data_IF_125202648678
#
_entry.id   IF_125202648678
#
_cell.length_a   1.000
_cell.length_b   1.000
_cell.length_c   1.000
_cell.angle_alpha   90.00
_cell.angle_beta   90.00
_cell.angle_gamma   90.00
#
_symmetry.space_group_name_H-M   'P 1'
#
loop_
_entity.id
_entity.type
_entity.pdbx_description
1 polymer ?
#
# COMPACT_ATOMS: atom_id res chain seq x y z
N UNK A 1 -9.79 -45.52 56.26
CA UNK A 1 -8.91 -43.99 55.40
C UNK A 1 -9.10 -44.02 54.21
N UNK A 2 -9.52 -43.28 53.49
CA UNK A 2 -9.32 -43.11 51.79
C UNK A 2 -8.13 -42.40 51.26
N UNK A 3 -7.13 -42.62 50.29
CA UNK A 3 -5.99 -42.62 50.13
C UNK A 3 -6.20 -41.27 49.94
N UNK A 4 -5.97 -39.96 50.49
CA UNK A 4 -5.62 -38.49 49.71
C UNK A 4 -4.99 -38.80 48.33
N UNK A 5 -3.52 -39.22 48.28
CA UNK A 5 -2.99 -39.34 46.94
C UNK A 5 -3.32 -40.29 46.07
N UNK A 6 -4.86 -40.58 46.12
CA UNK A 6 -5.60 -41.42 45.26
C UNK A 6 -6.80 -40.29 44.90
N UNK A 7 -7.04 -39.33 45.53
CA UNK A 7 -7.59 -38.31 45.14
C UNK A 7 -7.54 -37.37 44.39
N UNK A 8 -5.67 -37.08 44.58
CA UNK A 8 -5.19 -35.98 43.86
C UNK A 8 -4.80 -36.27 42.47
N UNK A 9 -4.51 -37.93 42.58
CA UNK A 9 -4.34 -38.82 41.69
C UNK A 9 -5.36 -38.33 40.21
N UNK A 10 -6.68 -39.01 41.19
CA UNK A 10 -8.05 -38.43 40.10
C UNK A 10 -8.52 -37.28 39.66
N UNK A 11 -8.37 -36.32 40.98
CA UNK A 11 -8.02 -35.09 40.47
C UNK A 11 -6.78 -34.53 39.29
N UNK A 12 -6.19 -34.49 39.38
CA UNK A 12 -4.64 -34.78 38.14
C UNK A 12 -5.24 -34.87 36.82
N UNK A 13 -5.84 -36.12 37.08
CA UNK A 13 -6.58 -36.81 35.36
C UNK A 13 -7.77 -35.61 34.91
N UNK A 14 -8.25 -35.07 36.05
CA UNK A 14 -9.31 -34.19 35.31
C UNK A 14 -9.14 -32.90 34.84
N UNK A 15 -7.70 -32.48 35.26
CA UNK A 15 -7.08 -31.27 34.99
C UNK A 15 -6.51 -31.24 33.42
N UNK A 16 -6.29 -32.34 32.82
CA UNK A 16 -5.69 -33.02 31.67
C UNK A 16 -6.97 -33.61 30.74
N UNK A 17 -7.83 -33.19 30.97
CA UNK A 17 -9.28 -33.43 29.99
C UNK A 17 -9.00 -32.01 28.77
N UNK A 18 -8.04 -32.02 27.68
CA UNK A 18 -8.35 -31.35 26.59
C UNK A 18 -9.70 -31.18 26.47
N UNK A 19 -10.56 -30.90 26.63
CA UNK A 19 -11.75 -30.51 25.69
C UNK A 19 -11.30 -30.19 24.21
N UNK A 20 -11.12 -31.13 23.20
CA UNK A 20 -11.42 -30.80 22.02
C UNK A 20 -12.62 -30.33 21.48
N UNK A 21 -12.53 -29.07 21.61
CA UNK A 21 -13.73 -28.45 20.90
C UNK A 21 -13.64 -28.69 18.97
N UNK A 22 -14.54 -29.75 18.78
CA UNK A 22 -14.43 -30.18 17.70
C UNK A 22 -15.34 -29.06 17.01
N UNK A 23 -14.82 -28.06 15.91
CA UNK A 23 -15.13 -26.99 15.43
C UNK A 23 -16.30 -27.61 14.34
N UNK A 24 -17.58 -27.36 14.08
CA UNK A 24 -18.43 -27.67 13.75
C UNK A 24 -18.61 -27.20 12.32
N UNK A 25 -18.89 -28.35 11.03
CA UNK A 25 -19.16 -27.35 9.77
C UNK A 25 -21.04 -27.18 9.95
N UNK A 26 -21.63 -26.20 9.83
CA UNK A 26 -22.69 -26.62 9.25
C UNK A 26 -22.99 -25.86 8.44
N UNK A 27 -23.91 -26.93 7.80
CA UNK A 27 -24.27 -27.21 6.18
C UNK A 27 -26.11 -26.24 6.03
N UNK A 28 -26.35 -25.74 5.19
CA UNK A 28 -27.44 -25.42 5.04
C UNK A 28 -27.33 -25.00 3.03
N UNK A 29 -28.87 -25.50 2.75
CA UNK A 29 -29.52 -25.90 1.45
C UNK A 29 -30.76 -26.10 1.30
N UNK A 30 -31.21 -25.32 0.24
CA UNK A 30 -32.98 -25.94 -0.13
C UNK A 30 -33.00 -27.26 0.18
N UNK A 31 -32.07 -28.17 -0.78
CA UNK A 31 -32.10 -29.54 -0.87
C UNK A 31 -30.61 -30.16 -0.33
N UNK A 32 -30.80 -31.20 0.84
CA UNK A 32 -29.68 -31.80 1.07
C UNK A 32 -29.98 -33.42 0.97
N UNK A 33 -28.88 -33.71 -0.04
CA UNK A 33 -29.20 -35.48 0.09
C UNK A 33 -28.19 -36.25 0.30
N UNK A 34 -27.81 -37.70 0.15
CA UNK A 34 -26.49 -38.33 0.81
C UNK A 34 -26.49 -39.14 -0.61
N UNK A 35 -25.39 -39.14 -1.13
CA UNK A 35 -25.26 -40.27 -1.78
C UNK A 35 -25.02 -41.82 -1.71
N UNK A 36 -24.52 -42.66 -1.92
CA UNK A 36 -24.42 -43.92 -1.97
C UNK A 36 -23.17 -44.65 -0.80
N UNK A 37 -21.92 -43.42 -1.03
CA UNK A 37 -20.62 -43.13 -0.46
C UNK A 37 -20.90 -42.43 1.18
N UNK A 38 -22.35 -41.88 1.76
CA UNK A 38 -22.53 -41.05 2.86
C UNK A 38 -22.26 -39.91 2.16
N UNK A 39 -21.92 -39.19 1.06
CA UNK A 39 -21.55 -37.47 1.21
C UNK A 39 -22.81 -37.01 0.97
N UNK A 40 -23.04 -35.98 1.68
CA UNK A 40 -23.99 -34.50 1.51
C UNK A 40 -23.63 -34.30 0.65
N UNK A 41 -24.81 -34.01 -0.56
CA UNK A 41 -24.98 -32.93 -1.67
C UNK A 41 -25.95 -32.02 -0.93
N UNK A 42 -25.63 -30.88 -1.13
CA UNK A 42 -26.19 -29.53 -0.49
C UNK A 42 -26.42 -28.62 -2.05
N UNK A 43 -27.80 -28.56 -2.25
CA UNK A 43 -28.37 -28.21 -3.62
C UNK A 43 -29.09 -26.90 -3.56
N UNK A 44 -29.06 -25.95 -4.32
CA UNK A 44 -29.91 -24.65 -4.13
C UNK A 44 -29.39 -23.71 -3.02
N UNK A 45 -29.07 -22.47 -3.25
CA UNK A 45 -28.51 -21.77 -1.96
C UNK A 45 -27.49 -22.03 -0.56
N UNK A 46 -26.69 -23.59 -1.37
CA UNK A 46 -26.21 -24.12 -0.36
C UNK A 46 -25.03 -23.22 0.19
N UNK A 47 -24.66 -22.96 1.86
CA UNK A 47 -23.89 -22.60 2.43
C UNK A 47 -23.17 -23.51 3.35
N UNK A 48 -21.86 -23.30 3.75
CA UNK A 48 -20.79 -23.60 4.81
C UNK A 48 -20.54 -22.79 6.01
N UNK A 49 -20.73 -22.82 6.78
CA UNK A 49 -20.27 -22.37 8.27
C UNK A 49 -19.30 -22.53 8.71
N UNK A 50 -18.22 -22.19 8.68
CA UNK A 50 -16.88 -23.07 9.27
C UNK A 50 -15.88 -21.64 9.67
N UNK A 51 -15.66 -21.43 11.29
CA UNK A 51 -14.49 -20.94 11.62
C UNK A 51 -14.74 -19.58 11.20
N UNK A 52 -16.34 -18.97 11.33
CA UNK A 52 -16.29 -17.56 10.92
C UNK A 52 -15.78 -17.57 9.73
N UNK A 53 -15.43 -18.16 8.55
CA UNK A 53 -15.67 -18.00 6.80
C UNK A 53 -16.66 -19.02 6.42
N UNK A 54 -17.81 -17.98 5.60
CA UNK A 54 -18.84 -17.90 4.72
C UNK A 54 -18.81 -18.89 3.26
N UNK A 55 -18.50 -20.11 2.96
CA UNK A 55 -18.89 -20.28 1.65
C UNK A 55 -20.18 -20.43 0.82
N UNK A 56 -20.79 -20.05 0.11
CA UNK A 56 -21.34 -20.10 -0.83
C UNK A 56 -21.13 -20.57 -2.41
N UNK A 57 -22.20 -21.80 -2.67
CA UNK A 57 -22.47 -21.89 -3.82
C UNK A 57 -24.05 -22.46 -3.95
N UNK A 58 -24.16 -22.89 -5.54
CA UNK A 58 -25.11 -23.67 -5.57
C UNK A 58 -25.54 -25.01 -5.53
N UNK A 59 -24.32 -25.74 -5.60
CA UNK A 59 -24.42 -26.75 -5.39
C UNK A 59 -22.52 -27.17 -4.68
N UNK A 60 -22.74 -27.60 -3.19
CA UNK A 60 -21.61 -28.25 -2.80
C UNK A 60 -21.92 -29.66 -2.36
N UNK A 61 -20.81 -30.48 -2.83
CA UNK A 61 -20.40 -32.00 -2.19
C UNK A 61 -19.60 -32.41 -1.21
N UNK A 62 -19.85 -32.44 -0.07
CA UNK A 62 -19.18 -32.68 1.30
C UNK A 62 -18.64 -34.34 1.17
N UNK A 63 -17.98 -34.59 1.00
CA UNK A 63 -16.82 -35.71 1.02
C UNK A 63 -16.27 -36.44 2.27
N UNK A 64 -17.49 -36.70 3.41
CA UNK A 64 -17.31 -36.50 4.66
C UNK A 64 -16.12 -37.40 5.19
N UNK A 65 -15.61 -38.40 4.17
CA UNK A 65 -14.36 -39.66 4.96
C UNK A 65 -13.51 -39.00 4.46
N UNK A 66 -13.30 -38.20 3.31
CA UNK A 66 -12.10 -37.26 2.52
C UNK A 66 -11.68 -36.12 3.32
N UNK A 67 -12.29 -35.88 3.72
CA UNK A 67 -12.39 -34.59 4.70
C UNK A 67 -12.42 -33.31 3.57
N UNK A 68 -13.33 -33.26 2.64
CA UNK A 68 -13.26 -32.59 1.24
C UNK A 68 -14.13 -31.78 1.02
N UNK A 69 -14.32 -30.74 0.22
CA UNK A 69 -15.54 -30.46 -0.19
C UNK A 69 -15.01 -29.63 -1.55
N UNK A 70 -16.30 -30.34 -2.27
CA UNK A 70 -15.91 -30.23 -3.43
C UNK A 70 -16.83 -29.10 -4.29
N UNK A 71 -16.72 -28.22 -4.95
CA UNK A 71 -17.20 -27.10 -5.66
C UNK A 71 -17.71 -27.12 -6.99
N UNK A 72 -18.64 -28.00 -8.07
CA UNK A 72 -18.97 -27.94 -9.30
C UNK A 72 -19.14 -27.28 -9.72
N UNK A 73 -19.64 -26.12 -9.36
CA UNK A 73 -20.60 -24.66 -9.94
C UNK A 73 -19.12 -23.53 -9.31
N UNK A 74 -19.67 -22.38 -9.43
CA UNK A 74 -19.58 -20.99 -8.70
C UNK A 74 -19.55 -21.09 -7.94
N UNK A 75 -18.73 -20.52 -7.29
CA UNK A 75 -19.25 -20.42 -5.58
C UNK A 75 -18.28 -19.05 -5.16
N UNK A 76 -18.45 -18.75 -3.67
CA UNK A 76 -17.59 -17.76 -3.23
C UNK A 76 -17.88 -17.69 -1.62
N UNK A 77 -16.14 -17.30 -1.34
CA UNK A 77 -15.76 -17.94 0.51
C UNK A 77 -15.80 -16.46 0.50
N UNK A 78 -16.38 -16.23 1.65
CA UNK A 78 -16.32 -14.75 2.72
C UNK A 78 -15.47 -14.86 4.41
N UNK A 79 -14.36 -14.29 4.36
CA UNK A 79 -13.60 -14.19 5.27
C UNK A 79 -14.23 -13.53 6.26
N UNK A 80 -13.65 -13.53 7.77
CA UNK A 80 -13.69 -12.43 8.63
C UNK A 80 -13.71 -10.60 8.75
N UNK A 81 -12.37 -10.87 7.56
CA UNK A 81 -11.70 -9.46 7.45
C UNK A 81 -12.78 -9.10 6.39
N UNK A 82 -14.14 -9.14 5.96
CA UNK A 82 -14.42 -8.95 4.35
C UNK A 82 -14.47 -9.18 3.46
N UNK A 83 -12.93 -9.98 2.94
CA UNK A 83 -12.61 -10.11 1.74
C UNK A 83 -13.31 -11.11 1.42
N UNK A 84 -13.76 -11.74 -0.39
CA UNK A 84 -14.01 -12.73 -0.70
C UNK A 84 -13.08 -13.04 -1.95
N UNK A 85 -12.97 -14.38 -1.82
CA UNK A 85 -12.85 -15.55 -3.12
C UNK A 85 -13.62 -15.81 -3.71
N UNK A 86 -13.75 -15.88 -5.01
CA UNK A 86 -14.82 -16.67 -6.11
C UNK A 86 -13.91 -17.16 -7.15
N UNK A 87 -14.40 -18.53 -7.30
CA UNK A 87 -14.06 -19.35 -8.56
C UNK A 87 -15.15 -20.12 -9.64
N UNK A 88 -15.00 -20.47 -10.35
CA UNK A 88 -16.14 -21.18 -11.25
C UNK A 88 -16.27 -22.30 -10.43
N UNK A 89 -15.13 -23.07 -10.07
CA UNK A 89 -15.33 -24.61 -9.69
C UNK A 89 -13.77 -24.55 -8.43
N UNK A 90 -13.64 -25.79 -8.06
CA UNK A 90 -12.93 -26.12 -7.38
C UNK A 90 -12.70 -26.80 -6.07
N UNK A 91 -12.27 -27.68 -5.41
CA UNK A 91 -12.26 -28.06 -3.75
C UNK A 91 -11.77 -27.56 -2.58
N UNK A 92 -11.93 -27.70 -1.90
CA UNK A 92 -11.13 -27.20 -0.38
C UNK A 92 -11.35 -28.48 0.42
N UNK A 93 -10.16 -28.67 1.53
CA UNK A 93 -10.83 -29.29 2.65
C UNK A 93 -11.54 -29.08 3.66
N UNK A 94 -11.81 -29.49 4.94
CA UNK A 94 -12.90 -28.51 5.46
C UNK A 94 -13.01 -27.99 6.23
N UNK A 95 -11.83 -27.29 6.40
CA UNK A 95 -10.90 -26.38 6.88
C UNK A 95 -11.30 -24.72 6.27
N UNK A 96 -11.58 -24.97 4.86
CA UNK A 96 -11.33 -24.00 3.67
C UNK A 96 -10.28 -23.26 3.87
N UNK A 97 -8.89 -23.78 4.35
CA UNK A 97 -7.58 -23.50 4.35
C UNK A 97 -6.68 -23.87 3.29
N UNK A 98 -6.88 -25.07 2.58
CA UNK A 98 -6.41 -25.83 1.46
C UNK A 98 -7.25 -26.35 0.31
N UNK A 99 -6.89 -25.77 -0.96
CA UNK A 99 -7.61 -26.10 -2.06
C UNK A 99 -7.03 -25.95 -3.59
N UNK A 100 -7.54 -25.59 -4.18
CA UNK A 100 -7.14 -25.51 -5.68
C UNK A 100 -8.74 -25.18 -6.38
N UNK A 101 -8.84 -24.13 -7.05
CA UNK A 101 -9.55 -23.38 -7.74
C UNK A 101 -9.75 -22.80 -9.00
N UNK A 102 -10.58 -22.54 -9.78
CA UNK A 102 -10.15 -22.17 -11.15
C UNK A 102 -11.02 -20.71 -11.38
N UNK A 103 -10.32 -20.16 -12.31
CA UNK A 103 -11.05 -18.81 -12.23
C UNK A 103 -11.87 -17.76 -11.24
N UNK A 104 -9.99 -17.58 -10.67
CA UNK A 104 -9.49 -16.96 -9.24
C UNK A 104 -10.47 -15.50 -9.46
N UNK A 105 -10.93 -15.03 -8.58
CA UNK A 105 -11.09 -13.18 -8.42
C UNK A 105 -11.14 -13.34 -6.55
N UNK A 106 -10.41 -12.63 -6.44
CA UNK A 106 -9.95 -12.52 -4.96
C UNK A 106 -10.40 -10.89 -4.89
N UNK A 107 -11.27 -10.02 -3.93
CA UNK A 107 -11.55 -8.86 -3.67
C UNK A 107 -11.22 -8.66 -2.35
N UNK A 108 -9.68 -8.10 -1.66
CA UNK A 108 -9.80 -7.45 -0.11
C UNK A 108 -10.51 -6.17 0.08
N UNK A 109 -10.79 -5.79 0.98
CA UNK A 109 -11.83 -4.98 1.97
C UNK A 109 -10.91 -3.72 2.27
N UNK A 110 -9.75 -3.08 1.09
CA UNK A 110 -9.74 -1.98 0.72
C UNK A 110 -10.32 -1.38 -0.43
N UNK A 111 -10.76 -2.53 -1.08
CA UNK A 111 -11.00 -2.28 -2.72
C UNK A 111 -10.33 -3.08 -3.70
N UNK A 112 -9.04 -3.64 -3.43
CA UNK A 112 -7.96 -4.23 -4.37
C UNK A 112 -8.34 -5.31 -4.91
N UNK A 113 -8.35 -5.95 -5.85
CA UNK A 113 -8.00 -7.01 -6.42
C UNK A 113 -6.83 -7.79 -7.11
N UNK A 114 -7.29 -9.47 -7.54
CA UNK A 114 -6.49 -10.24 -7.82
C UNK A 114 -7.39 -11.15 -8.56
N UNK A 115 -7.34 -11.62 -9.79
CA UNK A 115 -7.44 -12.33 -10.99
C UNK A 115 -6.67 -13.12 -11.28
N UNK A 116 -6.96 -14.79 -11.34
CA UNK A 116 -6.72 -15.38 -12.47
C UNK A 116 -6.72 -16.82 -12.66
N UNK A 117 -6.41 -17.19 -13.63
CA UNK A 117 -6.59 -18.42 -14.27
C UNK A 117 -6.99 -19.74 -13.30
N UNK A 118 -5.87 -19.91 -12.84
CA UNK A 118 -5.56 -21.19 -11.53
C UNK A 118 -5.68 -20.62 -10.33
N UNK A 119 -6.20 -20.56 -9.11
CA UNK A 119 -5.56 -20.81 -7.61
C UNK A 119 -5.13 -21.90 -7.01
N UNK A 120 -4.79 -22.04 -6.26
CA UNK A 120 -4.46 -22.64 -4.74
C UNK A 120 -4.03 -22.42 -3.65
N UNK A 121 -5.22 -22.55 -2.67
CA UNK A 121 -4.50 -22.19 -1.32
C UNK A 121 -3.97 -23.08 -0.65
N UNK A 122 -2.97 -22.81 0.24
CA UNK A 122 -2.35 -23.60 1.20
C UNK A 122 -2.46 -22.66 2.44
N UNK A 123 -3.12 -22.73 3.36
CA UNK A 123 -3.28 -22.43 4.78
C UNK A 123 -3.13 -20.63 4.29
N UNK A 124 -2.22 -20.04 4.75
CA UNK A 124 -2.36 -18.71 4.62
C UNK A 124 -1.48 -17.87 3.52
N UNK A 125 -1.67 -19.16 2.55
CA UNK A 125 -0.53 -18.69 1.42
C UNK A 125 -1.72 -18.93 0.05
N UNK A 126 -1.95 -17.60 -0.63
CA UNK A 126 -2.66 -18.12 -1.82
C UNK A 126 -1.67 -18.03 -3.24
N UNK A 127 -1.95 -18.63 -4.29
CA UNK A 127 -1.33 -18.76 -5.39
C UNK A 127 -1.62 -18.81 -6.42
N UNK A 128 -1.96 -18.02 -7.26
CA UNK A 128 -2.43 -17.33 -8.23
C UNK A 128 -1.72 -17.51 -9.85
N UNK A 129 -1.68 -18.38 -10.47
CA UNK A 129 -1.26 -18.90 -12.01
C UNK A 129 -1.91 -17.55 -12.85
N UNK A 130 -1.05 -17.05 -14.07
CA UNK A 130 -1.45 -16.13 -14.74
C UNK A 130 -2.59 -14.83 -13.85
N UNK A 131 -2.13 -14.38 -13.05
CA UNK A 131 -2.47 -13.02 -11.79
C UNK A 131 -2.37 -11.62 -12.59
N UNK A 132 -3.77 -10.89 -12.23
CA UNK A 132 -3.56 -9.51 -12.59
C UNK A 132 -3.75 -9.33 -11.05
N UNK A 133 -2.94 -8.04 -10.81
CA UNK A 133 -3.10 -7.47 -9.65
C UNK A 133 -3.60 -5.99 -9.54
N UNK A 134 -4.52 -5.60 -9.10
CA UNK A 134 -4.58 -4.09 -9.04
C UNK A 134 -4.80 -3.43 -7.84
N UNK A 135 -4.79 -2.54 -6.63
CA UNK A 135 -4.99 -1.57 -5.98
C UNK A 135 -5.96 -0.67 -6.30
N UNK A 136 -5.91 -0.06 -7.83
CA UNK A 136 -6.76 0.74 -8.64
C UNK A 136 -7.83 0.83 -8.07
N UNK A 137 -9.19 2.03 -7.42
CA UNK A 137 -10.81 1.80 -7.25
C UNK A 137 -11.02 2.94 -8.72
N UNK A 138 -10.08 3.70 -9.39
CA UNK A 138 -10.88 4.31 -10.27
C UNK A 138 -10.43 3.67 -11.39
N UNK A 139 -11.39 3.38 -12.68
CA UNK A 139 -11.78 2.57 -13.54
C UNK A 139 -11.99 3.87 -14.55
N UNK A 140 -11.20 3.62 -15.82
CA UNK A 140 -11.47 4.21 -17.08
C UNK A 140 -11.93 3.73 -18.25
N UNK A 141 -13.32 4.36 -18.78
CA UNK A 141 -13.64 3.70 -20.24
C UNK A 141 -13.32 3.77 -21.14
N UNK A 142 -12.59 2.78 -21.56
CA UNK A 142 -12.14 2.68 -22.87
C UNK A 142 -13.10 2.46 -23.73
N UNK A 143 -13.93 2.53 -24.93
CA UNK A 143 -14.53 2.62 -25.69
C UNK A 143 -15.53 1.27 -24.91
N UNK A 144 -15.59 -0.02 -24.86
CA UNK A 144 -16.33 -0.70 -24.06
C UNK A 144 -15.54 -1.47 -23.04
N UNK A 145 -14.66 -0.83 -22.81
CA UNK A 145 -13.42 -1.54 -21.73
C UNK A 145 -13.54 -0.81 -20.79
N UNK A 146 -13.95 -1.56 -19.43
CA UNK A 146 -13.29 -0.74 -18.27
C UNK A 146 -12.06 -1.40 -17.72
N UNK A 147 -11.06 -0.87 -17.48
CA UNK A 147 -9.94 -1.02 -17.13
C UNK A 147 -9.63 -0.05 -15.94
N UNK A 148 -8.69 -0.57 -14.98
CA UNK A 148 -8.22 0.01 -13.94
C UNK A 148 -7.01 0.69 -14.27
N UNK A 149 -6.79 1.92 -13.65
CA UNK A 149 -5.75 3.42 -14.05
C UNK A 149 -4.25 2.38 -14.66
N UNK A 150 -3.99 1.38 -13.54
CA UNK A 150 -3.16 0.59 -13.22
C UNK A 150 -3.06 -0.60 -12.74
N UNK A 151 -2.42 -1.74 -13.09
CA UNK A 151 -2.33 -3.18 -12.90
C UNK A 151 -1.04 -3.69 -13.22
N UNK A 152 -0.74 -4.94 -12.18
CA UNK A 152 0.58 -5.49 -12.48
C UNK A 152 -0.66 -7.48 -13.13
N UNK A 153 0.43 -7.43 -14.18
CA UNK A 153 0.34 -8.95 -15.25
C UNK A 153 1.04 -9.72 -14.68
N UNK A 154 1.23 -10.51 -13.62
CA UNK A 154 2.48 -11.92 -13.31
C UNK A 154 1.75 -13.24 -13.44
N UNK A 155 3.15 -13.70 -14.04
CA UNK A 155 3.14 -15.34 -14.40
C UNK A 155 2.42 -15.90 -12.84
N UNK A 156 3.29 -15.59 -11.98
CA UNK A 156 2.83 -16.30 -10.72
C UNK A 156 2.65 -15.17 -9.74
N UNK A 157 1.31 -15.11 -8.89
CA UNK A 157 1.42 -14.14 -7.71
C UNK A 157 1.36 -14.96 -6.34
N UNK A 158 1.82 -14.66 -5.37
CA UNK A 158 1.91 -15.10 -3.87
C UNK A 158 1.35 -14.13 -3.40
N UNK A 159 0.18 -14.67 -2.54
CA UNK A 159 -0.06 -13.70 -1.62
C UNK A 159 -0.21 -13.94 0.15
N UNK A 160 0.50 -14.07 0.64
CA UNK A 160 0.66 -14.10 1.97
C UNK A 160 -0.12 -13.52 3.08
N UNK A 161 -1.00 -13.72 3.06
CA UNK A 161 -2.11 -13.35 4.71
C UNK A 161 -1.41 -13.07 5.91
N UNK A 162 -0.38 -14.02 5.86
CA UNK A 162 0.07 -14.08 7.24
C UNK A 162 1.00 -12.51 7.69
N UNK A 163 2.19 -12.99 6.66
CA UNK A 163 3.27 -12.15 6.59
C UNK A 163 2.83 -10.15 5.95
N UNK A 164 1.30 -10.71 5.47
CA UNK A 164 1.41 -9.22 4.64
C UNK A 164 1.96 -9.35 3.34
N UNK A 165 2.31 -9.73 2.69
CA UNK A 165 2.88 -9.28 1.40
C UNK A 165 2.73 -10.07 0.32
N UNK A 166 2.49 -9.47 -1.01
CA UNK A 166 2.44 -9.83 -2.35
C UNK A 166 3.67 -10.19 -3.24
N UNK A 167 3.95 -11.27 -3.62
CA UNK A 167 5.44 -11.65 -4.56
C UNK A 167 4.54 -12.09 -5.79
N UNK A 168 5.29 -11.19 -6.75
CA UNK A 168 4.56 -11.59 -8.33
C UNK A 168 6.04 -11.94 -9.03
N UNK A 169 6.06 -12.85 -9.86
CA UNK A 169 7.18 -13.31 -10.64
C UNK A 169 6.86 -12.84 -12.12
N UNK A 170 7.75 -12.49 -13.22
CA UNK A 170 7.76 -11.73 -14.29
C UNK A 170 6.49 -10.97 -14.70
N UNK A 171 6.83 -10.12 -13.98
CA UNK A 171 5.19 -8.68 -13.54
C UNK A 171 5.78 -7.79 -14.96
N UNK A 172 4.29 -7.77 -15.56
CA UNK A 172 4.38 -6.65 -16.47
C UNK A 172 3.26 -5.22 -15.92
N UNK A 173 4.08 -4.57 -15.78
CA UNK A 173 3.04 -3.39 -15.46
C UNK A 173 2.17 -2.84 -16.35
N UNK A 174 0.88 -2.68 -16.59
CA UNK A 174 0.26 -2.12 -17.28
C UNK A 174 -0.83 -0.51 -17.10
N UNK A 175 -0.28 0.55 -17.52
CA UNK A 175 -1.27 1.90 -17.32
C UNK A 175 -2.25 2.18 -18.59
N UNK A 176 -3.23 2.14 -17.63
CA UNK A 176 -4.64 2.12 -18.80
C UNK A 176 -4.55 1.32 -20.14
N UNK A 177 -4.52 0.02 -19.81
CA UNK A 177 -4.06 -1.12 -20.45
C UNK A 177 -2.36 -1.19 -21.45
N UNK A 178 -1.88 -0.63 -21.71
CA UNK A 178 -0.99 -0.27 -22.10
C UNK A 178 0.58 -1.01 -21.36
N UNK A 179 1.63 -1.78 -21.75
CA UNK A 179 2.08 -2.35 -21.32
C UNK A 179 3.37 -1.17 -21.23
N UNK A 180 4.09 -0.81 -19.79
CA UNK A 180 4.80 0.33 -19.45
C UNK A 180 6.21 -0.21 -19.15
N UNK A 181 6.67 -1.55 -18.09
CA UNK A 181 7.79 -1.89 -17.90
C UNK A 181 7.34 -3.70 -17.99
N UNK A 182 8.98 -4.29 -17.72
CA UNK A 182 8.63 -5.69 -17.59
C UNK A 182 9.62 -5.71 -15.57
N UNK A 183 9.06 -6.16 -15.16
CA UNK A 183 9.80 -6.57 -13.66
C UNK A 183 9.98 -8.28 -13.10
N UNK A 184 11.10 -8.48 -13.33
CA UNK A 184 11.64 -9.98 -12.74
C UNK A 184 10.88 -10.76 -11.90
N UNK A 185 11.19 -9.50 -10.93
CA UNK A 185 10.46 -10.08 -9.47
C UNK A 185 10.16 -9.00 -8.57
N UNK A 186 8.89 -8.54 -8.00
CA UNK A 186 8.31 -7.35 -7.68
C UNK A 186 7.92 -7.82 -5.89
N UNK A 187 8.36 -7.67 -4.88
CA UNK A 187 7.59 -7.64 -3.29
C UNK A 187 6.74 -6.70 -2.94
N UNK A 188 5.49 -6.84 -3.17
CA UNK A 188 4.93 -5.23 -2.47
C UNK A 188 4.14 -5.48 -0.91
N UNK A 189 3.83 -4.89 -0.29
CA UNK A 189 3.11 -4.53 0.99
C UNK A 189 1.82 -5.04 0.25
N UNK A 190 1.02 -6.40 1.64
CA UNK A 190 -0.36 -6.55 0.97
C UNK A 190 -1.42 -5.52 1.25
N UNK A 191 -2.15 -5.10 1.00
CA UNK A 191 -3.05 -3.99 1.13
C UNK A 191 -3.49 -4.05 2.72
N UNK A 192 -3.53 -5.30 2.70
CA UNK A 192 -4.44 -5.72 4.60
C UNK A 192 -3.79 -5.12 5.84
N UNK A 193 -1.99 -4.96 5.24
CA UNK A 193 -1.49 -4.53 6.60
C UNK A 193 -1.68 -2.99 7.19
N UNK A 194 -1.81 -2.96 8.39
CA UNK A 194 -1.81 -1.86 9.06
C UNK A 194 -0.80 -1.18 9.57
N UNK A 195 0.24 -1.90 9.70
CA UNK A 195 1.41 -1.77 10.19
C UNK A 195 1.81 -1.19 8.75
N UNK A 196 3.00 0.34 9.21
CA UNK A 196 4.04 0.81 8.27
C UNK A 196 5.06 -0.29 8.09
N UNK A 197 5.36 -0.44 7.02
CA UNK A 197 6.65 -1.32 6.29
C UNK A 197 7.18 -0.38 4.86
N UNK A 198 8.53 -1.05 4.83
CA UNK A 198 9.01 -0.86 3.00
C UNK A 198 8.41 -1.04 2.68
N UNK A 199 8.52 -0.37 1.36
CA UNK A 199 7.34 -1.07 0.01
C UNK A 199 7.84 -0.16 -1.33
N UNK A 200 7.20 -0.84 -2.40
CA UNK A 200 6.47 0.65 -3.66
C UNK A 200 5.10 0.69 -2.95
N UNK A 201 4.91 1.93 -3.20
CA UNK A 201 3.77 2.81 -2.91
C UNK A 201 2.99 2.81 -4.62
N UNK A 202 1.79 3.32 -4.66
CA UNK A 202 1.42 3.23 -6.01
C UNK A 202 1.87 4.51 -6.80
N UNK A 203 2.27 4.20 -8.54
CA UNK A 203 2.82 4.78 -9.16
C UNK A 203 1.73 5.85 -9.62
N UNK A 204 2.12 6.79 -10.15
CA UNK A 204 1.45 7.36 -10.63
C UNK A 204 1.67 7.80 -12.04
N UNK A 205 0.66 8.58 -13.01
CA UNK A 205 0.88 9.37 -14.26
C UNK A 205 0.39 10.94 -14.50
N UNK A 206 1.41 11.63 -14.63
CA UNK A 206 0.63 12.79 -15.14
C UNK A 206 0.87 13.05 -15.80
N UNK A 207 -0.01 13.46 -17.01
CA UNK A 207 -0.39 14.14 -18.74
C UNK A 207 -0.85 15.93 -18.35
N UNK A 208 0.47 16.30 -19.04
CA UNK A 208 -0.05 17.86 -18.90
C UNK A 208 -0.03 17.76 -20.37
N UNK A 209 -0.93 18.83 -21.42
CA UNK A 209 -1.81 19.24 -22.51
C UNK A 209 -1.03 20.52 -22.48
N UNK A 210 -0.23 20.30 -22.97
CA UNK A 210 0.54 22.25 -23.28
C UNK A 210 -0.10 22.57 -24.82
N UNK A 211 -0.57 23.51 -25.25
CA UNK A 211 -1.20 23.57 -26.73
C UNK A 211 -0.89 22.75 -27.84
N UNK A 212 0.26 22.58 -28.05
CA UNK A 212 0.94 21.94 -29.27
C UNK A 212 1.99 20.51 -28.77
N UNK A 213 1.98 20.96 -27.40
CA UNK A 213 2.65 19.53 -26.55
C UNK A 213 2.23 18.77 -25.68
N UNK A 214 2.48 17.75 -25.67
CA UNK A 214 2.55 16.93 -24.66
C UNK A 214 3.67 16.44 -23.71
N UNK A 215 3.56 16.65 -22.44
CA UNK A 215 3.77 16.08 -21.49
C UNK A 215 3.73 14.90 -20.77
N UNK A 216 4.43 13.98 -20.67
CA UNK A 216 4.14 12.89 -19.15
C UNK A 216 5.12 12.62 -18.38
N UNK A 217 4.36 12.12 -17.03
CA UNK A 217 5.02 11.80 -16.16
C UNK A 217 5.38 10.50 -15.82
N UNK A 218 5.82 9.81 -15.47
CA UNK A 218 5.89 8.95 -14.44
C UNK A 218 6.44 8.61 -13.22
N UNK A 219 5.66 8.84 -12.34
CA UNK A 219 6.38 8.49 -10.92
C UNK A 219 6.32 7.15 -10.22
N UNK A 220 7.65 6.25 -9.22
CA UNK A 220 7.30 5.19 -8.75
C UNK A 220 7.81 5.38 -7.30
N UNK A 221 6.99 5.97 -6.17
CA UNK A 221 7.65 5.90 -5.15
C UNK A 221 7.72 4.57 -4.42
N UNK A 222 8.84 5.09 -3.45
CA UNK A 222 9.19 3.60 -2.70
C UNK A 222 9.15 4.34 -0.88
N UNK A 223 8.33 3.87 -0.21
CA UNK A 223 8.71 3.91 1.14
C UNK A 223 9.59 2.94 2.36
N UNK A 224 10.65 3.69 2.99
CA UNK A 224 11.19 3.48 3.41
C UNK A 224 10.49 3.81 4.59
N UNK A 225 10.36 2.51 6.09
CA UNK A 225 10.17 2.52 7.28
C UNK A 225 11.50 2.27 7.70
N UNK A 226 12.50 3.16 8.14
CA UNK A 226 13.19 3.01 8.87
C UNK A 226 13.31 2.75 10.28
N UNK A 227 12.32 3.45 11.07
CA UNK A 227 12.35 2.76 12.71
C UNK A 227 10.58 3.96 12.88
N UNK A 228 10.25 3.34 14.07
CA UNK A 228 8.79 3.91 14.48
C UNK A 228 8.58 5.54 14.12
N UNK A 229 9.51 5.98 14.35
CA UNK A 229 9.65 7.67 14.83
C UNK A 229 10.33 8.49 13.34
N UNK A 230 10.78 7.41 12.17
CA UNK A 230 11.40 8.04 11.25
C UNK A 230 10.78 7.62 9.88
N UNK A 231 10.76 7.85 9.00
CA UNK A 231 10.27 7.64 7.54
C UNK A 231 11.10 8.54 6.34
N UNK A 232 11.17 7.64 5.19
CA UNK A 232 11.26 8.53 4.18
C UNK A 232 11.04 7.75 2.47
N UNK A 233 10.25 8.38 1.79
CA UNK A 233 9.86 8.58 0.83
C UNK A 233 10.64 9.06 -0.17
N UNK A 234 11.20 7.61 -1.15
CA UNK A 234 11.99 8.37 -2.17
C UNK A 234 10.82 8.18 -3.50
N UNK A 235 11.28 9.46 -4.49
CA UNK A 235 9.83 9.04 -5.73
C UNK A 235 10.83 9.37 -6.76
N UNK A 236 11.48 8.43 -7.94
CA UNK A 236 11.73 8.81 -8.88
C UNK A 236 10.63 9.36 -10.21
N UNK A 237 10.96 10.37 -10.46
CA UNK A 237 9.78 11.06 -11.49
C UNK A 237 10.40 11.00 -13.23
N UNK A 238 10.12 10.19 -13.92
CA UNK A 238 10.61 10.02 -15.33
C UNK A 238 9.48 10.54 -16.19
N UNK A 239 10.36 11.95 -16.66
CA UNK A 239 9.51 13.19 -17.75
C UNK A 239 9.90 12.85 -19.22
N UNK A 240 8.77 12.43 -20.23
CA UNK A 240 8.38 12.30 -21.74
C UNK A 240 8.03 13.05 -22.46
N UNK A 241 8.28 13.97 -23.50
CA UNK A 241 7.34 14.82 -24.28
C UNK A 241 7.94 15.89 -24.63
N UNK A 242 7.43 16.33 -25.80
CA UNK A 242 7.79 17.94 -26.49
C UNK A 242 7.73 18.67 -25.47
N UNK A 243 8.89 19.37 -24.86
CA UNK A 243 8.74 21.03 -24.41
C UNK A 243 8.96 20.60 -23.00
N UNK A 244 9.04 19.50 -22.13
CA UNK A 244 9.74 19.61 -20.91
C UNK A 244 11.44 18.82 -21.33
N UNK A 245 12.38 19.32 -20.85
CA UNK A 245 13.50 18.52 -20.84
C UNK A 245 13.20 17.10 -20.66
N UNK A 246 13.93 16.88 -20.97
CA UNK A 246 14.13 14.74 -20.60
C UNK A 246 14.49 14.75 -19.59
N UNK A 247 14.45 15.61 -18.27
CA UNK A 247 15.13 15.37 -17.52
C UNK A 247 14.50 14.38 -16.42
N UNK A 248 15.21 13.85 -15.34
CA UNK A 248 15.08 13.17 -14.39
C UNK A 248 14.95 13.30 -13.11
N UNK A 249 13.14 14.04 -12.42
CA UNK A 249 13.46 14.15 -10.87
C UNK A 249 13.19 13.37 -9.77
N UNK A 250 13.79 13.54 -8.62
CA UNK A 250 14.23 12.79 -7.81
C UNK A 250 13.53 13.53 -6.65
N UNK A 251 12.80 13.10 -5.59
CA UNK A 251 12.08 13.42 -4.67
C UNK A 251 12.13 12.69 -3.18
N UNK A 252 12.88 13.20 -2.27
CA UNK A 252 13.18 12.63 -1.29
C UNK A 252 12.47 13.15 0.13
N UNK A 253 11.33 12.61 0.72
CA UNK A 253 10.40 13.33 1.72
C UNK A 253 10.71 12.63 3.02
N UNK A 254 11.63 12.95 4.14
CA UNK A 254 12.19 12.62 5.08
C UNK A 254 10.99 13.30 6.33
N UNK A 255 10.57 12.20 7.08
CA UNK A 255 10.07 12.96 8.28
C UNK A 255 10.24 11.90 9.76
N UNK A 256 10.34 12.62 10.95
CA UNK A 256 10.95 12.65 11.88
C UNK A 256 10.48 13.10 13.44
N UNK A 257 9.55 11.69 14.26
CA UNK A 257 9.21 12.31 15.22
C UNK A 257 9.97 12.43 16.51
N UNK A 258 9.84 13.55 17.21
CA UNK A 258 11.84 13.73 17.53
C UNK A 258 10.60 13.80 19.88
N UNK A 259 11.73 13.78 20.23
CA UNK A 259 11.12 13.79 22.06
C UNK A 259 10.38 15.17 22.32
N UNK A 260 9.21 15.54 22.13
CA UNK A 260 9.37 17.14 22.09
C UNK A 260 8.74 18.05 20.54
N UNK A 261 8.61 17.22 19.42
CA UNK A 261 8.57 17.88 18.49
C UNK A 261 8.90 16.65 16.63
N UNK A 262 9.13 17.60 15.89
CA UNK A 262 9.14 16.71 14.53
C UNK A 262 9.94 17.38 13.92
N UNK A 263 10.69 16.62 12.28
CA UNK A 263 11.48 17.23 11.79
C UNK A 263 10.74 16.75 10.41
N UNK A 264 10.52 17.53 9.71
CA UNK A 264 9.97 17.47 7.58
C UNK A 264 11.36 17.76 7.10
N UNK A 265 11.56 17.11 6.09
CA UNK A 265 12.94 17.54 4.92
C UNK A 265 12.03 17.16 3.67
N UNK A 266 11.99 17.74 2.66
CA UNK A 266 12.03 17.40 1.34
C UNK A 266 12.96 18.10 0.54
N UNK A 267 13.82 17.44 -0.28
CA UNK A 267 14.62 17.67 -0.95
C UNK A 267 14.10 16.92 -2.36
N UNK A 268 14.18 18.18 -3.43
CA UNK A 268 14.01 17.58 -4.51
C UNK A 268 15.30 18.19 -5.60
N UNK A 269 15.60 17.53 -6.74
CA UNK A 269 16.25 17.72 -7.24
C UNK A 269 16.03 17.23 -8.82
N UNK A 270 16.29 17.69 -10.13
CA UNK A 270 16.68 17.20 -11.28
C UNK A 270 18.35 17.02 -12.06
N UNK A 271 17.66 15.76 -12.54
CA UNK A 271 18.90 15.17 -13.68
C UNK A 271 18.77 16.04 -15.28
N UNK A 272 19.12 16.46 -15.93
CA UNK A 272 19.37 16.65 -17.19
C UNK A 272 20.27 15.70 -17.71
N UNK A 273 20.14 14.73 -18.44
CA UNK A 273 20.76 14.09 -19.33
C UNK A 273 20.83 14.60 -20.44
N UNK A 274 20.45 15.26 -21.00
CA UNK A 274 20.95 15.85 -22.19
C UNK A 274 22.57 15.92 -22.21
N UNK A 275 23.62 15.79 -23.12
CA UNK A 275 24.88 15.72 -22.56
C UNK A 275 25.12 16.56 -23.83
N UNK A 276 24.76 17.78 -24.20
CA UNK A 276 25.23 19.20 -24.89
C UNK A 276 25.52 19.96 -24.46
N UNK A 277 27.03 20.21 -23.92
CA UNK A 277 27.50 21.56 -23.30
C UNK A 277 28.01 22.20 -22.39
N UNK A 278 27.07 21.16 -21.32
CA UNK A 278 27.68 21.70 -20.01
C UNK A 278 27.47 21.05 -19.08
N UNK A 279 28.82 20.29 -18.34
CA UNK A 279 29.17 19.42 -17.89
C UNK A 279 28.49 19.13 -16.34
N UNK A 280 27.18 19.49 -16.07
CA UNK A 280 26.22 19.65 -15.60
C UNK A 280 25.12 18.59 -15.13
N UNK A 281 25.56 17.28 -14.45
CA UNK A 281 24.42 16.80 -14.35
C UNK A 281 23.22 16.56 -13.48
N UNK A 282 23.56 17.69 -12.59
CA UNK A 282 22.24 18.28 -12.08
C UNK A 282 22.41 20.04 -12.07
N UNK A 283 21.28 19.40 -12.60
CA UNK A 283 20.89 20.99 -12.77
C UNK A 283 20.01 22.13 -12.04
N UNK A 284 19.21 21.52 -11.24
CA UNK A 284 18.20 22.22 -9.92
C UNK A 284 17.68 21.45 -9.15
N UNK A 285 17.54 22.06 -8.18
CA UNK A 285 17.31 21.73 -6.98
C UNK A 285 16.79 22.52 -5.62
N UNK A 286 15.48 22.05 -5.19
CA UNK A 286 15.06 22.60 -3.88
C UNK A 286 15.07 21.92 -2.71
N UNK A 287 15.47 22.51 -1.23
CA UNK A 287 15.56 21.97 -0.06
C UNK A 287 14.26 23.14 0.87
N UNK A 288 13.07 21.98 1.28
CA UNK A 288 12.41 22.30 2.24
C UNK A 288 12.11 21.77 3.74
N UNK A 289 12.69 22.28 4.69
CA UNK A 289 13.00 21.66 5.90
C UNK A 289 12.15 22.40 6.70
N UNK A 290 11.66 21.84 7.47
CA UNK A 290 10.20 22.52 8.68
C UNK A 290 10.95 21.58 10.09
N UNK A 291 10.92 22.69 11.13
CA UNK A 291 11.76 21.48 12.59
C UNK A 291 11.21 22.12 13.40
N UNK A 292 10.68 21.59 14.46
CA UNK A 292 10.40 22.11 15.73
C UNK A 292 10.47 21.36 16.75
N UNK A 293 10.72 21.91 18.22
CA UNK A 293 10.96 20.77 19.01
C UNK A 293 10.66 21.85 20.42
N UNK A 294 10.25 21.22 21.31
CA UNK A 294 10.26 21.73 22.76
C UNK A 294 11.54 21.27 23.64
N UNK A 295 12.49 22.78 23.40
CA UNK A 295 13.72 22.15 24.73
C UNK A 295 13.04 21.79 25.88
N UNK A 296 12.35 22.43 26.81
CA UNK A 296 11.38 22.06 27.92
C UNK A 296 9.94 22.30 27.84
N UNK A 297 9.32 23.20 28.91
CA UNK A 297 8.19 23.03 29.35
C UNK A 297 8.39 25.19 28.62
N UNK A 298 9.52 25.68 28.58
CA UNK A 298 8.76 27.03 28.66
C UNK A 298 9.78 27.56 27.23
N UNK A 299 10.63 26.60 26.69
CA UNK A 299 11.21 27.32 25.37
C UNK A 299 11.04 25.91 24.44
N UNK A 300 10.58 26.58 22.86
CA UNK A 300 10.44 26.19 21.70
C UNK A 300 11.10 26.81 20.96
N UNK A 301 11.93 25.69 19.90
CA UNK A 301 12.81 25.85 18.96
C UNK A 301 11.92 25.84 17.35
N UNK A 302 12.10 26.93 16.81
CA UNK A 302 11.36 26.38 15.31
C UNK A 302 12.19 26.36 14.03
N UNK A 303 12.50 25.92 13.08
CA UNK A 303 13.09 26.68 11.99
C UNK A 303 12.25 25.97 10.48
N UNK A 304 11.95 27.09 9.84
CA UNK A 304 11.02 26.54 8.69
C UNK A 304 12.39 27.30 7.72
N UNK A 305 12.04 26.34 6.50
CA UNK A 305 13.38 26.88 5.40
C UNK A 305 13.03 26.76 4.07
N UNK A 306 12.96 27.32 3.27
CA UNK A 306 13.08 27.08 1.89
C UNK A 306 13.44 27.47 0.71
N UNK A 307 14.55 26.70 0.40
CA UNK A 307 15.73 27.19 -0.53
C UNK A 307 15.62 26.49 -1.98
N UNK A 308 16.14 27.19 -3.27
CA UNK A 308 16.21 26.12 -4.43
C UNK A 308 17.54 27.10 -4.49
N UNK A 309 18.24 26.14 -6.18
CA UNK A 309 19.18 26.63 -6.24
C UNK A 309 19.17 27.69 -7.83
N UNK A 310 17.96 27.33 -8.09
CA UNK A 310 17.59 28.65 -9.67
C UNK A 310 16.30 29.19 -9.75
N UNK A 311 16.12 30.18 -9.89
CA UNK A 311 14.62 30.96 -9.74
C UNK A 311 13.30 29.94 -10.33
N UNK A 312 12.45 30.01 -9.72
CA UNK A 312 11.52 29.52 -9.80
C UNK A 312 11.19 27.95 -9.82
N UNK A 313 12.22 27.45 -9.54
CA UNK A 313 12.48 25.99 -9.70
C UNK A 313 11.13 25.04 -8.28
N UNK A 314 10.95 25.76 -7.48
CA UNK A 314 9.87 24.91 -6.83
C UNK A 314 8.32 25.85 -7.48
N UNK A 315 8.39 26.99 -7.85
CA UNK A 315 6.44 26.65 -8.86
C UNK A 315 6.57 26.28 -9.98
N UNK A 316 7.88 25.51 -10.31
CA UNK A 316 7.95 24.62 -11.32
C UNK A 316 7.68 23.39 -11.47
N UNK A 317 7.76 23.15 -9.82
CA UNK A 317 8.16 21.07 -9.69
C UNK A 317 7.19 21.18 -8.80
N UNK A 318 6.44 22.25 -7.44
CA UNK A 318 5.39 21.78 -7.01
C UNK A 318 3.84 23.15 -7.25
N UNK A 319 3.35 23.44 -8.18
CA UNK A 319 2.87 24.22 -8.48
C UNK A 319 1.69 24.66 -7.49
N UNK A 320 0.83 23.64 -7.00
CA UNK A 320 -0.03 23.40 -5.70
C UNK A 320 0.54 24.20 -4.19
N UNK A 321 1.93 24.09 -4.57
CA UNK A 321 2.24 24.63 -3.23
C UNK A 321 1.94 25.61 -2.82
N UNK A 322 1.78 26.75 -1.45
CA UNK A 322 1.54 27.85 -1.41
C UNK A 322 2.87 28.62 -1.54
N UNK A 323 3.81 27.84 -1.32
CA UNK A 323 5.60 28.72 -1.57
C UNK A 323 5.54 28.92 -2.93
N UNK A 324 4.57 28.36 -3.80
CA UNK A 324 5.29 28.67 -5.49
C UNK A 324 4.81 29.75 -5.72
N UNK A 325 3.42 30.73 -5.18
CA UNK A 325 3.34 31.67 -5.42
C UNK A 325 4.17 33.24 -4.55
N UNK A 326 4.83 32.30 -4.02
CA UNK A 326 5.74 33.71 -3.01
C UNK A 326 7.19 34.12 -3.81
N UNK A 327 7.12 35.61 -3.75
CA UNK A 327 8.14 36.13 -4.87
C UNK A 327 9.62 36.12 -4.01
N UNK A 328 9.61 35.39 -2.86
CA UNK A 328 10.59 35.03 -1.71
C UNK A 328 10.68 34.16 -1.34
N UNK A 329 11.54 33.28 -0.97
CA UNK A 329 11.92 32.09 -0.55
C UNK A 329 12.27 32.62 1.11
N UNK A 330 11.38 32.11 2.76
CA UNK A 330 12.45 32.78 3.53
C UNK A 330 12.84 31.31 4.13
N UNK A 331 13.68 31.81 5.42
CA UNK A 331 14.51 30.84 6.25
C UNK A 331 14.18 31.42 7.38
N UNK A 332 13.55 30.98 8.28
CA UNK A 332 13.00 31.44 9.49
C UNK A 332 13.54 30.72 10.32
N UNK A 333 14.28 31.46 11.63
CA UNK A 333 14.74 30.67 13.26
C UNK A 333 13.99 31.22 13.98
N UNK A 334 13.45 30.57 14.92
CA UNK A 334 12.73 31.07 16.03
C UNK A 334 12.62 30.31 17.17
N UNK A 335 13.02 31.16 18.60
CA UNK A 335 12.90 30.92 19.43
C UNK A 335 11.73 31.36 20.44
N UNK A 336 10.75 31.00 20.53
CA UNK A 336 9.71 30.87 21.87
C UNK A 336 10.07 30.70 23.43
N UNK A 337 9.95 31.83 24.04
CA UNK A 337 10.25 31.66 25.95
C UNK A 337 8.44 31.98 25.86
N UNK A 338 8.28 31.32 26.96
CA UNK A 338 7.30 31.21 27.76
C UNK A 338 7.43 31.53 29.47
N UNK A 339 6.89 32.35 29.69
CA UNK A 339 7.16 32.48 31.19
C UNK A 339 6.11 32.08 31.86
N UNK A 340 5.16 31.35 32.59
CA UNK A 340 4.66 30.95 33.68
C UNK A 340 4.20 32.08 35.16
N UNK A 341 4.80 33.08 35.18
CA UNK A 341 4.57 33.75 35.77
C UNK A 341 3.38 35.50 35.39
N UNK A 342 2.09 34.72 36.23
CA UNK A 342 1.50 35.88 36.38
C UNK A 342 0.82 36.62 35.36
N UNK A 343 1.54 36.69 34.05
CA UNK A 343 0.70 37.68 33.12
C UNK A 343 1.72 37.09 31.80
N UNK A 344 1.13 36.66 30.85
CA UNK A 344 1.13 36.06 29.55
C UNK A 344 2.43 36.44 28.95
N UNK A 345 3.55 36.38 29.98
CA UNK A 345 5.05 36.78 29.15
C UNK A 345 5.19 35.74 27.97
N UNK A 346 5.55 36.39 27.02
CA UNK A 346 5.78 35.87 25.56
C UNK A 346 6.95 36.39 25.23
N UNK A 347 8.40 35.67 25.21
CA UNK A 347 9.55 36.08 24.31
C UNK A 347 10.03 35.13 23.06
N UNK A 348 9.76 36.13 22.12
CA UNK A 348 10.53 35.53 20.78
C UNK A 348 11.49 36.31 20.15
N UNK A 349 12.46 35.04 19.38
CA UNK A 349 13.34 35.71 18.52
C UNK A 349 13.63 35.36 16.88
N UNK A 350 13.46 35.78 16.43
CA UNK A 350 13.37 35.68 15.26
C UNK A 350 14.13 35.81 14.53
N UNK A 351 15.23 34.71 13.77
CA UNK A 351 15.68 35.19 12.61
C UNK A 351 15.55 35.09 11.41
N UNK A 352 15.73 36.00 10.36
CA UNK A 352 14.98 35.52 9.35
C UNK A 352 15.93 36.09 7.70
N UNK A 353 15.91 34.56 7.29
CA UNK A 353 16.97 35.08 5.86
C UNK A 353 16.14 34.70 4.59
N UNK A 354 16.28 35.51 3.59
CA UNK A 354 15.10 35.55 2.60
C UNK A 354 16.03 35.37 0.77
N UNK A 355 15.37 34.39 0.17
CA UNK A 355 15.82 34.47 -1.27
C UNK A 355 15.28 34.75 -2.10
N UNK A 356 15.61 35.71 -2.94
CA UNK A 356 14.30 35.88 -4.36
C UNK A 356 14.03 34.98 -5.36
N UNK A 357 12.59 34.67 -5.39
CA UNK A 357 12.35 34.02 -6.09
C UNK A 357 12.41 34.43 -8.17
N UNK A 358 12.49 35.41 -8.19
CA UNK A 358 12.78 36.17 -9.56
C UNK A 358 13.93 37.42 -9.35
N UNK A 359 14.74 37.37 -10.81
CA UNK A 359 16.03 38.20 -10.61
C UNK A 359 15.43 39.48 -11.40
N UNK A 360 15.66 40.85 -10.61
CA UNK A 360 14.83 41.86 -11.42
C UNK A 360 16.33 42.23 -12.45
N UNK A 361 15.98 42.25 -13.59
CA UNK A 361 16.80 42.31 -15.14
C UNK A 361 18.32 43.57 -14.92
N UNK A 362 17.37 44.76 -13.53
CA UNK A 362 18.50 45.71 -13.30
C UNK A 362 20.07 45.13 -12.36
N UNK A 363 19.65 43.85 -11.85
CA UNK A 363 21.06 43.53 -11.04
C UNK A 363 22.12 42.63 -11.61
N UNK A 364 21.54 42.38 -13.19
CA UNK A 364 23.08 42.11 -14.40
C UNK A 364 23.66 42.95 -14.58
N UNK A 365 23.82 43.72 -13.90
CA UNK A 365 25.10 45.23 -14.18
C UNK A 365 25.76 45.62 -12.85
N UNK A 366 26.20 45.31 -12.02
CA UNK A 366 27.33 45.17 -10.98
C UNK A 366 28.04 43.91 -10.66
#
# INVERSE_FOLDING_TARGET
MINYKFIFFLLFIFLFSNFNNAKEILIYADNINYDEHENIIAQGNAKIYKDNQLLISDLIIYKKKEKKILLPVDFTIKDNNNNYLSGSSGFFNDNLDSGEFSDVKIKLNDGSRLIGNKGKRERHIDIITKGVYSPCKSRIKIGNFICPTWQLEAEKILHDSKNLFLYQKHSKMRLINTPAFYIPYIVTPSPLRKERKSGFLSPSISLLFLDTKTSQSLSLPYYFNISLDKELTFTPIINYGGGVDSSQRFIFNYDQILSGGNLSTDLTFDSNFEYENNNKWLSDASLITNYSKNINENYKLSLSSALQTSQNYIQRTVPDDDLSYNTSLSTNFQIDGYYLNKLDDHLQANFNFYQATQQNEDNKKT
#
